data_IF_969381175334
#
_entry.id   IF_969381175334
#
_cell.length_a   1.000
_cell.length_b   1.000
_cell.length_c   1.000
_cell.angle_alpha   90.00
_cell.angle_beta   90.00
_cell.angle_gamma   90.00
#
_symmetry.space_group_name_H-M   'P 1'
#
loop_
_entity.id
_entity.type
_entity.pdbx_description
1 polymer ?
#
# COMPACT_ATOMS: atom_id res chain seq x y z
N UNK A 1 2.82 6.28 -7.51
CA UNK A 1 3.15 5.26 -6.47
C UNK A 1 1.85 5.70 -5.50
N UNK A 2 1.50 6.67 -4.66
CA UNK A 2 0.39 6.45 -3.31
C UNK A 2 -1.01 6.15 -4.45
N UNK A 3 -0.80 7.41 -5.37
CA UNK A 3 -2.51 7.10 -6.68
C UNK A 3 -3.01 6.00 -6.97
N UNK A 4 -1.63 5.23 -7.62
CA UNK A 4 -2.42 4.10 -7.92
C UNK A 4 -2.59 2.81 -6.43
N UNK A 5 -2.43 3.27 -5.28
CA UNK A 5 -2.65 2.52 -4.16
C UNK A 5 -3.97 2.90 -3.69
N UNK A 6 -4.04 3.97 -3.88
CA UNK A 6 -5.65 4.31 -3.39
C UNK A 6 -6.71 4.43 -4.17
N UNK A 7 -6.73 4.00 -5.21
CA UNK A 7 -7.50 3.43 -6.31
C UNK A 7 -7.91 1.73 -5.93
N UNK A 8 -6.27 0.82 -5.90
CA UNK A 8 -6.60 0.22 -5.80
C UNK A 8 -7.74 -0.27 -4.05
N UNK A 9 -7.01 0.45 -3.01
CA UNK A 9 -7.61 0.71 -1.53
C UNK A 9 -8.98 0.99 -1.87
N UNK A 10 -9.68 2.12 -2.68
CA UNK A 10 -10.81 3.00 -3.00
C UNK A 10 -10.72 3.38 -1.49
N UNK A 11 -9.94 4.13 -1.36
CA UNK A 11 -9.79 5.53 -0.58
C UNK A 11 -11.20 6.43 -0.93
N UNK A 12 -12.13 6.88 -0.72
CA UNK A 12 -12.68 8.12 -1.04
C UNK A 12 -12.24 9.70 -1.14
N UNK A 13 -11.93 10.51 -1.54
CA UNK A 13 -11.63 11.58 -2.56
C UNK A 13 -11.81 12.42 -1.35
N UNK A 14 -12.67 12.36 -0.24
CA UNK A 14 -12.96 12.91 1.19
C UNK A 14 -12.05 12.96 1.86
N UNK A 15 -10.82 11.59 1.80
CA UNK A 15 -10.01 11.05 3.17
C UNK A 15 -8.78 11.33 2.52
N UNK A 16 -7.87 12.15 3.51
CA UNK A 16 -6.20 12.43 3.06
C UNK A 16 -5.30 10.98 3.43
N UNK A 17 -4.82 10.32 2.55
CA UNK A 17 -4.30 8.93 2.22
C UNK A 17 -2.64 9.54 2.37
N UNK A 18 -1.67 9.53 3.54
CA UNK A 18 -0.85 9.69 4.56
C UNK A 18 0.41 8.39 4.08
N UNK A 19 1.54 8.94 3.27
CA UNK A 19 2.95 7.54 3.58
C UNK A 19 3.29 7.74 5.00
N UNK A 20 3.33 6.59 5.49
CA UNK A 20 4.27 6.83 6.82
C UNK A 20 5.77 6.20 6.65
N UNK A 21 5.38 5.28 5.56
CA UNK A 21 6.98 4.94 5.62
C UNK A 21 7.09 3.46 4.18
N UNK A 22 7.89 2.93 4.04
CA UNK A 22 8.18 1.59 3.07
C UNK A 22 9.19 1.11 3.53
N UNK A 23 8.86 -0.24 3.53
CA UNK A 23 10.08 -1.24 3.45
C UNK A 23 10.26 -2.49 2.10
N UNK A 24 11.39 -2.41 1.64
CA UNK A 24 11.39 -3.36 0.81
C UNK A 24 12.44 -4.92 1.27
N UNK A 25 11.83 -6.09 0.41
CA UNK A 25 12.06 -7.24 0.60
C UNK A 25 12.64 -7.98 -0.12
N UNK A 26 13.63 -8.91 -0.47
CA UNK A 26 13.68 -9.96 -1.07
C UNK A 26 13.88 -10.94 -1.06
N UNK A 27 12.32 -11.83 -1.31
CA UNK A 27 12.52 -13.19 -0.76
C UNK A 27 12.09 -14.25 -1.83
N UNK A 28 12.71 -15.55 -1.84
CA UNK A 28 12.05 -16.78 -3.06
C UNK A 28 11.51 -16.12 -4.26
N UNK A 29 12.95 -15.24 -4.79
CA UNK A 29 12.75 -15.03 -6.34
C UNK A 29 11.89 -13.59 -6.57
N UNK A 30 11.47 -13.17 -5.06
CA UNK A 30 10.48 -11.85 -5.53
C UNK A 30 10.76 -10.69 -5.03
N UNK A 31 10.58 -9.67 -5.13
CA UNK A 31 10.73 -7.97 -5.00
C UNK A 31 9.65 -7.78 -4.35
N UNK A 32 9.90 -7.79 -3.34
CA UNK A 32 8.47 -7.18 -2.72
C UNK A 32 8.40 -5.48 -1.91
N UNK A 33 7.85 -4.86 -2.34
CA UNK A 33 7.49 -3.06 -1.57
C UNK A 33 6.51 -3.37 -0.62
N UNK A 34 6.62 -2.97 0.25
CA UNK A 34 5.90 -2.58 1.70
C UNK A 34 5.67 -1.33 1.52
N UNK A 35 4.29 -0.68 1.51
CA UNK A 35 4.23 0.80 1.90
C UNK A 35 3.20 0.78 2.80
N UNK A 36 3.15 1.73 3.91
CA UNK A 36 2.11 1.75 5.18
C UNK A 36 1.61 3.06 4.85
N UNK A 37 0.15 3.39 4.52
CA UNK A 37 -0.44 4.66 4.68
C UNK A 37 -1.32 4.69 5.78
N UNK A 38 -1.81 5.82 6.28
CA UNK A 38 -2.42 6.53 6.99
C UNK A 38 -3.89 7.04 6.74
N UNK A 39 -5.16 6.90 6.55
CA UNK A 39 -6.25 7.58 6.06
C UNK A 39 -6.43 8.16 7.17
N UNK A 40 -6.56 9.45 7.06
CA UNK A 40 -6.95 10.61 8.08
C UNK A 40 -8.40 11.51 7.10
N UNK A 41 -9.42 11.63 8.16
CA UNK A 41 -10.17 12.71 7.83
C UNK A 41 -9.71 13.58 7.58
N UNK A 42 -10.28 15.02 7.40
CA UNK A 42 -10.38 16.73 7.49
C UNK A 42 -10.11 17.11 8.65
N UNK A 43 -10.46 16.70 9.29
CA UNK A 43 -9.81 17.14 11.07
C UNK A 43 -8.36 16.56 10.99
N UNK A 44 -7.71 15.45 10.15
CA UNK A 44 -6.21 14.90 10.78
C UNK A 44 -6.56 13.40 11.62
N UNK A 45 -8.01 13.16 11.91
CA UNK A 45 -8.11 12.01 12.82
C UNK A 45 -7.79 10.69 11.97
N UNK A 46 -7.34 9.96 12.48
CA UNK A 46 -7.19 8.48 12.07
C UNK A 46 -7.70 7.65 11.81
N UNK A 47 -8.27 7.31 10.79
CA UNK A 47 -9.80 6.76 9.94
C UNK A 47 -9.08 5.53 9.97
N UNK A 48 -8.33 4.60 9.36
CA UNK A 48 -7.71 3.22 8.94
C UNK A 48 -6.18 3.69 8.77
N UNK A 49 -5.54 2.24 8.76
CA UNK A 49 -3.81 2.31 8.43
C UNK A 49 -3.91 1.02 7.23
N UNK A 50 -3.42 1.07 6.41
CA UNK A 50 -3.46 0.35 4.68
C UNK A 50 -2.17 -0.38 5.03
N UNK A 51 -1.46 -1.34 4.79
CA UNK A 51 -0.47 -2.12 4.34
C UNK A 51 -0.32 -2.30 2.90
N UNK A 52 0.43 -2.29 2.09
CA UNK A 52 0.15 -2.51 0.52
C UNK A 52 1.59 -3.33 -0.27
N UNK A 53 1.22 -4.33 -0.39
CA UNK A 53 2.54 -5.21 -0.56
C UNK A 53 2.71 -5.33 -2.42
N UNK A 54 3.30 -4.80 -3.29
CA UNK A 54 3.89 -4.64 -4.57
C UNK A 54 4.68 -5.80 -5.01
N UNK A 55 5.13 -6.70 -5.13
CA UNK A 55 5.55 -8.25 -5.19
C UNK A 55 5.40 -8.29 -7.13
N UNK A 56 7.12 -8.02 -7.17
CA UNK A 56 7.50 -8.47 -8.58
C UNK A 56 8.12 -9.63 -8.56
N UNK A 57 7.90 -10.34 -9.45
CA UNK A 57 8.58 -11.60 -9.75
C UNK A 57 10.09 -11.15 -10.82
N UNK A 58 10.87 -11.62 -10.05
CA UNK A 58 12.34 -11.00 -10.17
C UNK A 58 12.58 -12.17 -11.71
N UNK A 59 12.10 -12.88 -12.10
CA UNK A 59 12.05 -14.16 -13.56
C UNK A 59 11.44 -14.17 -13.88
N UNK A 60 11.56 -14.00 -15.53
CA UNK A 60 10.52 -14.37 -16.48
C UNK A 60 9.95 -15.31 -16.08
N UNK A 61 8.12 -15.17 -16.14
CA UNK A 61 7.17 -13.96 -16.66
C UNK A 61 7.36 -13.26 -15.61
N UNK A 62 7.85 -12.08 -15.60
CA UNK A 62 8.26 -10.64 -14.81
C UNK A 62 6.35 -10.19 -13.90
N UNK A 63 5.98 -10.93 -13.09
CA UNK A 63 4.15 -10.96 -12.47
C UNK A 63 4.71 -10.01 -11.77
N UNK A 64 3.21 -9.22 -11.86
CA UNK A 64 3.35 -8.09 -10.86
C UNK A 64 2.03 -8.54 -10.20
N UNK A 65 1.95 -8.56 -8.87
CA UNK A 65 1.18 -8.85 -7.73
C UNK A 65 0.81 -7.70 -6.81
N UNK A 66 -0.20 -7.26 -6.72
CA UNK A 66 -0.36 -6.05 -5.69
C UNK A 66 -1.30 -6.29 -4.80
N UNK A 67 -1.47 -6.71 -3.50
CA UNK A 67 -2.21 -7.02 -2.40
C UNK A 67 -1.96 -5.92 -1.30
N UNK A 68 -3.48 -6.00 -0.50
CA UNK A 68 -2.95 -4.75 1.11
C UNK A 68 -3.98 -5.24 1.42
N UNK A 69 -3.53 -4.32 2.77
CA UNK A 69 -4.50 -4.83 4.30
C UNK A 69 -4.61 -3.87 4.85
N UNK A 70 -5.85 -3.67 4.90
CA UNK A 70 -6.94 -2.82 5.91
C UNK A 70 -6.62 -2.84 7.76
N UNK A 71 -6.23 -2.00 8.29
CA UNK A 71 -6.49 -1.93 9.96
C UNK A 71 -7.44 -0.86 10.38
N UNK A 72 -8.20 -1.29 11.07
CA UNK A 72 -9.32 -0.58 11.66
C UNK A 72 -9.34 -0.68 12.92
N UNK A 73 -8.73 0.71 13.70
CA UNK A 73 -8.84 0.69 15.43
C UNK A 73 -10.08 0.44 15.56
#
# INVERSE_FOLDING_TARGET
MIDKHKEIIGIPETSDLVSKGSTWKQKHGWDTDTYVYEERDKAGALLAKYEVDDATHMYPPFENEVTFRKFTN
#
